data_IF_800823095930
#
_entry.id   IF_800823095930
#
_cell.length_a   1.000
_cell.length_b   1.000
_cell.length_c   1.000
_cell.angle_alpha   90.00
_cell.angle_beta   90.00
_cell.angle_gamma   90.00
#
_symmetry.space_group_name_H-M   'P 1'
#
loop_
_entity.id
_entity.type
_entity.pdbx_description
1 polymer ?
#
# COMPACT_ATOMS: atom_id res chain seq x y z
N UNK A 1 -17.72 -17.77 6.48
CA UNK A 1 -17.85 -17.68 8.11
C UNK A 1 -17.33 -18.09 8.67
N UNK A 2 -17.53 -18.53 9.60
CA UNK A 2 -15.88 -19.22 10.60
C UNK A 2 -16.76 -20.58 10.90
N UNK A 3 -16.56 -21.60 10.66
CA UNK A 3 -17.36 -23.36 10.82
C UNK A 3 -17.51 -23.23 12.72
N UNK A 4 -16.82 -23.04 13.30
CA UNK A 4 -17.16 -23.59 14.86
C UNK A 4 -17.73 -22.08 15.49
N UNK A 5 -17.94 -21.13 14.46
CA UNK A 5 -19.49 -20.00 15.16
C UNK A 5 -20.45 -20.79 15.36
N UNK A 6 -21.45 -20.55 16.91
CA UNK A 6 -22.24 -20.99 17.23
C UNK A 6 -23.11 -19.76 18.42
N UNK A 7 -24.53 -19.67 18.68
CA UNK A 7 -25.08 -18.74 19.38
C UNK A 7 -24.43 -18.83 21.05
N UNK A 8 -24.08 -19.94 21.55
CA UNK A 8 -23.35 -19.92 23.12
C UNK A 8 -21.90 -19.49 22.40
N UNK A 9 -20.82 -19.21 21.84
CA UNK A 9 -19.96 -18.66 21.63
C UNK A 9 -20.32 -17.10 21.63
N UNK A 10 -21.33 -16.48 20.45
CA UNK A 10 -21.55 -14.96 20.78
C UNK A 10 -22.42 -14.53 21.83
N UNK A 11 -23.08 -15.76 22.87
CA UNK A 11 -23.57 -15.18 24.07
C UNK A 11 -22.06 -14.91 24.86
N UNK A 12 -21.27 -15.68 25.08
CA UNK A 12 -19.79 -15.64 25.99
C UNK A 12 -19.27 -14.47 25.56
N UNK A 13 -18.73 -13.88 24.34
CA UNK A 13 -18.50 -12.84 23.36
C UNK A 13 -19.04 -11.98 24.07
N UNK A 14 -20.80 -10.97 24.13
CA UNK A 14 -21.28 -10.03 24.30
C UNK A 14 -21.26 -10.23 26.29
N UNK A 15 -21.31 -11.17 26.97
CA UNK A 15 -21.04 -11.10 28.45
C UNK A 15 -19.44 -10.71 28.51
N UNK A 16 -18.29 -10.90 27.99
CA UNK A 16 -17.09 -10.64 27.95
C UNK A 16 -16.90 -8.95 27.65
N UNK A 17 -17.44 -8.82 26.64
CA UNK A 17 -17.90 -7.35 26.29
C UNK A 17 -18.67 -6.25 27.33
N UNK A 18 -19.94 -6.93 27.92
CA UNK A 18 -20.21 -6.57 29.18
C UNK A 18 -19.28 -5.88 29.94
N UNK A 19 -19.12 -7.18 30.42
CA UNK A 19 -17.40 -6.81 31.68
C UNK A 19 -17.06 -5.79 31.59
N UNK A 20 -16.36 -5.86 30.28
CA UNK A 20 -15.16 -4.68 29.83
C UNK A 20 -15.62 -3.65 29.84
N UNK A 21 -17.24 -3.64 29.63
CA UNK A 21 -17.27 -2.33 29.75
C UNK A 21 -17.77 -1.93 31.14
N UNK A 22 -18.44 -2.85 31.27
CA UNK A 22 -18.85 -2.54 33.25
C UNK A 22 -17.21 -1.82 33.96
N UNK A 23 -16.13 -3.21 33.66
CA UNK A 23 -15.05 -2.43 34.31
C UNK A 23 -13.94 -1.12 33.69
N UNK A 24 -14.29 -0.94 32.42
CA UNK A 24 -13.84 0.56 32.36
C UNK A 24 -14.56 1.61 32.85
N UNK A 25 -15.39 1.49 33.03
CA UNK A 25 -16.63 2.80 33.84
C UNK A 25 -16.35 2.69 35.31
N UNK A 26 -16.26 1.54 36.29
CA UNK A 26 -16.12 1.88 37.27
C UNK A 26 -14.82 0.81 37.53
N UNK A 27 -13.72 1.16 37.51
CA UNK A 27 -12.46 0.37 37.94
C UNK A 27 -12.12 -0.17 39.06
N UNK A 28 -12.91 -0.82 39.65
CA UNK A 28 -13.42 -1.70 40.85
C UNK A 28 -12.52 -3.25 40.99
N UNK A 29 -11.75 -3.32 41.94
CA UNK A 29 -11.01 -5.31 41.63
C UNK A 29 -12.18 -5.83 41.02
N UNK A 30 -13.53 -6.02 42.36
CA UNK A 30 -14.54 -7.22 41.60
C UNK A 30 -14.99 -7.30 40.34
N UNK A 31 -14.87 -6.00 39.76
CA UNK A 31 -15.28 -5.85 38.51
C UNK A 31 -13.94 -6.35 37.55
N UNK A 32 -13.14 -6.33 37.77
CA UNK A 32 -11.34 -6.73 37.13
C UNK A 32 -11.68 -8.35 37.06
N UNK A 33 -12.16 -8.99 38.70
CA UNK A 33 -12.01 -10.39 38.64
C UNK A 33 -13.16 -10.86 37.71
N UNK A 34 -14.24 -10.22 37.67
CA UNK A 34 -15.74 -10.72 36.69
C UNK A 34 -15.03 -10.67 35.42
N UNK A 35 -13.92 -9.84 35.13
CA UNK A 35 -13.81 -9.31 34.14
C UNK A 35 -12.81 -10.43 33.13
N UNK A 36 -12.08 -10.75 33.52
CA UNK A 36 -10.78 -12.11 34.22
C UNK A 36 -11.53 -13.34 33.98
N UNK A 37 -12.82 -13.44 34.55
CA UNK A 37 -13.40 -14.79 34.56
C UNK A 37 -14.23 -15.19 33.39
N UNK A 38 -15.23 -14.14 32.94
CA UNK A 38 -15.46 -13.49 31.78
C UNK A 38 -14.67 -14.00 30.33
N UNK A 39 -13.54 -13.15 30.14
CA UNK A 39 -12.32 -13.55 29.67
C UNK A 39 -11.90 -14.95 29.33
N UNK A 40 -11.85 -15.37 30.51
CA UNK A 40 -11.83 -16.78 30.52
C UNK A 40 -11.97 -17.45 29.84
N UNK A 41 -13.59 -17.31 30.88
CA UNK A 41 -14.85 -18.69 29.72
C UNK A 41 -14.64 -18.54 28.43
N UNK A 42 -15.09 -17.18 27.97
CA UNK A 42 -14.94 -16.75 26.31
C UNK A 42 -13.69 -17.55 25.52
N UNK A 43 -12.55 -16.74 26.13
CA UNK A 43 -11.45 -18.04 25.37
C UNK A 43 -11.26 -19.61 25.16
N UNK A 44 -11.95 -20.05 26.72
CA UNK A 44 -12.42 -21.61 26.93
C UNK A 44 -13.32 -21.77 25.75
N UNK A 45 -14.66 -20.89 25.98
CA UNK A 45 -15.20 -22.07 24.97
C UNK A 45 -14.70 -21.77 23.24
N UNK A 46 -14.27 -20.70 22.80
CA UNK A 46 -14.01 -21.05 21.46
C UNK A 46 -13.25 -21.63 20.92
N UNK A 47 -11.88 -21.72 21.73
CA UNK A 47 -10.92 -22.99 21.98
C UNK A 47 -11.59 -24.46 21.83
N UNK A 48 -12.30 -24.89 22.30
CA UNK A 48 -13.25 -25.92 22.88
C UNK A 48 -14.33 -26.10 21.46
N UNK A 49 -14.76 -25.00 20.83
CA UNK A 49 -15.38 -25.07 19.76
C UNK A 49 -14.32 -25.56 18.29
N UNK A 50 -13.66 -24.72 18.57
CA UNK A 50 -12.49 -24.79 17.66
C UNK A 50 -11.85 -26.12 17.50
N UNK A 51 -11.71 -26.55 18.71
CA UNK A 51 -11.09 -28.55 18.52
C UNK A 51 -12.36 -29.49 18.16
N UNK A 52 -13.17 -29.25 18.48
CA UNK A 52 -14.47 -29.92 18.13
C UNK A 52 -14.82 -30.01 16.53
N UNK A 53 -14.29 -28.63 15.97
CA UNK A 53 -15.07 -28.25 14.49
C UNK A 53 -13.63 -28.99 13.86
N UNK A 54 -12.35 -28.95 14.17
CA UNK A 54 -11.32 -29.64 13.92
C UNK A 54 -11.24 -31.26 13.76
N UNK A 55 -11.68 -31.57 15.13
CA UNK A 55 -11.32 -33.24 15.21
C UNK A 55 -13.18 -33.74 14.23
N UNK A 56 -13.79 -32.68 14.30
CA UNK A 56 -15.41 -33.35 13.17
C UNK A 56 -14.83 -33.26 11.58
N UNK A 57 -13.76 -32.42 11.44
CA UNK A 57 -13.23 -32.06 10.13
C UNK A 57 -12.43 -33.30 9.36
N UNK A 58 -11.38 -33.72 10.21
CA UNK A 58 -10.64 -34.64 10.32
C UNK A 58 -11.18 -36.59 10.26
N UNK A 59 -11.83 -36.54 11.20
CA UNK A 59 -12.76 -37.22 10.85
C UNK A 59 -13.41 -37.65 9.45
N UNK A 60 -13.88 -37.07 8.98
CA UNK A 60 -14.05 -36.75 7.57
C UNK A 60 -13.44 -36.46 6.38
N UNK A 61 -12.07 -36.60 6.88
CA UNK A 61 -11.07 -36.30 5.89
C UNK A 61 -10.71 -37.58 5.22
N UNK A 62 -10.97 -37.88 3.67
CA UNK A 62 -10.63 -39.17 2.50
C UNK A 62 -8.87 -38.95 2.07
N UNK A 63 -8.20 -39.62 1.26
CA UNK A 63 -6.86 -39.95 0.87
C UNK A 63 -6.87 -39.20 -0.55
N UNK A 64 -7.97 -38.48 -0.96
CA UNK A 64 -7.85 -37.59 -1.77
C UNK A 64 -8.29 -36.05 -1.32
N UNK A 65 -7.77 -35.51 -0.06
CA UNK A 65 -7.89 -34.30 0.30
C UNK A 65 -6.64 -34.23 0.27
N UNK A 66 -6.19 -32.52 -0.52
CA UNK A 66 -5.12 -32.23 -0.93
C UNK A 66 -4.41 -31.21 0.47
N UNK A 67 -3.23 -30.94 0.30
CA UNK A 67 -2.06 -30.87 1.47
C UNK A 67 -3.16 -28.97 1.68
N UNK A 68 -3.19 -28.52 0.22
CA UNK A 68 -3.91 -27.44 -0.03
C UNK A 68 -5.39 -26.82 1.35
N UNK A 69 -6.29 -28.02 0.48
CA UNK A 69 -7.86 -28.02 1.06
C UNK A 69 -7.79 -28.19 3.09
N UNK A 70 -6.63 -28.94 3.30
CA UNK A 70 -6.15 -28.87 4.67
C UNK A 70 -5.70 -27.55 5.40
N UNK A 71 -4.81 -26.80 4.59
CA UNK A 71 -4.33 -25.31 5.30
C UNK A 71 -5.91 -24.88 4.67
N UNK A 72 -6.64 -24.42 4.27
CA UNK A 72 -7.77 -23.54 4.19
C UNK A 72 -8.25 -24.12 5.20
N UNK A 73 -8.70 -24.93 5.49
CA UNK A 73 -10.00 -25.41 6.65
C UNK A 73 -9.03 -24.97 8.16
N UNK A 74 -7.89 -25.27 8.10
CA UNK A 74 -7.23 -24.35 9.52
C UNK A 74 -7.12 -23.35 9.48
N UNK A 75 -7.01 -22.36 8.11
CA UNK A 75 -7.32 -21.26 8.07
C UNK A 75 -8.49 -20.76 8.48
N UNK A 76 -9.60 -21.48 8.22
CA UNK A 76 -11.11 -21.08 8.79
C UNK A 76 -11.30 -21.08 9.79
N UNK A 77 -10.78 -22.04 10.56
CA UNK A 77 -10.96 -22.96 12.03
C UNK A 77 -10.24 -21.83 12.85
N UNK A 78 -9.05 -21.26 12.76
CA UNK A 78 -8.29 -20.57 13.29
C UNK A 78 -8.78 -19.08 12.87
N UNK A 79 -9.78 -18.74 12.13
CA UNK A 79 -10.09 -17.46 11.78
C UNK A 79 -9.47 -16.44 11.09
N UNK A 80 -8.30 -16.95 10.17
CA UNK A 80 -7.22 -16.22 9.28
C UNK A 80 -7.98 -16.23 8.31
N UNK A 81 -8.83 -16.38 7.90
CA UNK A 81 -9.63 -16.42 6.64
C UNK A 81 -9.41 -14.98 5.98
N UNK A 82 -9.06 -14.55 4.91
CA UNK A 82 -8.91 -13.28 4.62
C UNK A 82 -10.25 -13.05 4.23
N UNK A 83 -10.69 -12.16 5.13
CA UNK A 83 -12.35 -11.89 4.69
C UNK A 83 -12.18 -11.10 2.79
N UNK A 84 -12.70 -12.05 1.92
CA UNK A 84 -13.19 -11.27 0.90
C UNK A 84 -13.46 -9.75 0.78
N UNK A 85 -12.73 -9.12 0.68
CA UNK A 85 -13.02 -7.32 0.56
C UNK A 85 -14.58 -7.11 0.14
N UNK A 86 -15.10 -6.57 0.73
CA UNK A 86 -16.42 -6.13 0.05
C UNK A 86 -16.22 -6.10 -1.73
N UNK A 87 -16.94 -6.63 -2.97
CA UNK A 87 -16.62 -6.51 -3.90
C UNK A 87 -17.13 -5.88 -4.73
N UNK A 88 -17.37 -4.49 -4.26
CA UNK A 88 -18.06 -3.34 -4.57
C UNK A 88 -17.83 -1.93 -4.05
N UNK A 89 -17.34 -1.32 -4.96
CA UNK A 89 -17.77 0.40 -4.89
C UNK A 89 -18.22 0.91 -5.20
N UNK A 90 -18.65 2.13 -4.42
CA UNK A 90 -19.68 3.51 -5.17
C UNK A 90 -19.11 4.12 -5.29
N UNK A 91 -19.20 4.51 -6.88
CA UNK A 91 -18.78 6.39 -7.46
C UNK A 91 -19.70 7.11 -7.24
N UNK A 92 -18.83 8.33 -7.29
CA UNK A 92 -19.48 9.70 -7.44
C UNK A 92 -21.00 9.70 -7.80
N UNK A 93 -21.48 9.19 -8.63
CA UNK A 93 -22.53 9.13 -9.97
C UNK A 93 -23.98 8.00 -9.09
N UNK A 94 -23.53 7.59 -7.78
CA UNK A 94 -24.10 6.38 -7.03
C UNK A 94 -23.66 5.13 -7.10
N UNK A 95 -23.69 4.87 -8.45
CA UNK A 95 -23.32 3.30 -9.34
C UNK A 95 -22.50 2.48 -8.43
N UNK A 96 -23.28 1.58 -8.29
CA UNK A 96 -22.31 0.19 -7.49
C UNK A 96 -21.74 -0.35 -8.39
N UNK A 97 -20.30 -0.84 -8.24
CA UNK A 97 -19.99 -1.42 -9.40
C UNK A 97 -19.05 -2.99 -8.64
N UNK A 98 -19.23 -4.21 -9.19
CA UNK A 98 -18.32 -5.29 -8.43
C UNK A 98 -17.12 -5.67 -9.46
N UNK A 99 -17.05 -4.97 -10.67
CA UNK A 99 -15.67 -5.20 -11.52
C UNK A 99 -14.57 -4.92 -11.37
N UNK A 100 -13.37 -5.56 -10.63
CA UNK A 100 -12.07 -5.23 -10.81
C UNK A 100 -11.56 -4.38 -11.10
N UNK A 101 -11.53 -4.32 -12.54
CA UNK A 101 -11.25 -3.41 -13.61
C UNK A 101 -11.99 -1.52 -13.32
N UNK A 102 -12.99 -1.89 -13.40
CA UNK A 102 -13.85 -0.48 -12.92
C UNK A 102 -13.37 -0.19 -11.43
N UNK A 103 -13.50 -0.94 -10.28
CA UNK A 103 -12.75 -0.80 -9.13
C UNK A 103 -11.67 0.09 -9.13
N UNK A 104 -10.65 -0.28 -9.69
CA UNK A 104 -9.47 0.04 -10.02
C UNK A 104 -8.92 1.53 -10.33
N UNK A 105 -10.06 1.33 -11.71
CA UNK A 105 -10.07 2.65 -12.43
C UNK A 105 -10.93 4.31 -11.89
N UNK A 106 -11.86 3.71 -10.13
CA UNK A 106 -12.21 4.15 -9.74
C UNK A 106 -11.64 4.93 -8.80
N UNK A 107 -10.82 3.84 -8.35
CA UNK A 107 -9.54 4.12 -7.10
C UNK A 107 -8.33 5.56 -7.86
N UNK A 108 -8.15 5.26 -9.14
CA UNK A 108 -7.03 5.68 -10.07
C UNK A 108 -7.80 6.66 -10.28
N UNK A 109 -9.00 7.09 -10.34
CA UNK A 109 -9.59 8.55 -10.42
C UNK A 109 -9.41 9.07 -9.16
N UNK A 110 -10.00 8.92 -8.51
CA UNK A 110 -10.21 9.87 -6.87
C UNK A 110 -8.64 10.11 -7.07
N UNK A 111 -7.64 8.89 -6.34
CA UNK A 111 -6.28 9.47 -6.50
C UNK A 111 -5.73 10.31 -7.16
N UNK A 112 -5.94 10.59 -9.01
CA UNK A 112 -5.62 11.38 -9.30
C UNK A 112 -5.96 13.08 -9.04
N UNK A 113 -7.82 12.71 -8.85
CA UNK A 113 -8.28 13.79 -8.40
C UNK A 113 -7.75 15.00 -7.53
N UNK A 114 -7.70 13.97 -6.14
CA UNK A 114 -7.33 14.29 -4.82
C UNK A 114 -5.59 15.03 -4.83
N UNK A 115 -4.47 13.99 -5.51
CA UNK A 115 -3.38 14.33 -5.67
C UNK A 115 -3.20 15.40 -6.93
N UNK A 116 -4.25 16.03 -7.72
CA UNK A 116 -4.18 16.77 -8.67
C UNK A 116 -3.01 18.00 -7.92
N UNK A 117 -2.83 18.72 -9.03
CA UNK A 117 -1.60 19.86 -8.56
C UNK A 117 -2.73 20.86 -8.51
N UNK A 118 -3.44 20.92 -8.82
CA UNK A 118 -5.14 22.05 -8.26
C UNK A 118 -5.40 21.88 -7.28
N UNK A 119 -4.87 20.85 -6.52
CA UNK A 119 -5.44 21.13 -4.64
C UNK A 119 -4.53 21.25 -3.51
N UNK A 120 -3.36 21.91 -4.26
CA UNK A 120 -2.40 21.96 -3.87
C UNK A 120 -2.38 23.66 -3.01
N UNK A 121 -1.63 24.30 -2.13
CA UNK A 121 -1.54 25.57 -2.08
C UNK A 121 -0.70 25.95 -3.03
N UNK A 122 -0.57 27.59 -3.33
CA UNK A 122 0.05 28.34 -4.39
C UNK A 122 1.56 27.89 -3.57
N UNK A 123 1.35 27.82 -1.94
CA UNK A 123 3.16 27.83 -1.57
C UNK A 123 3.60 26.79 -1.76
N UNK A 124 2.60 25.71 -1.73
CA UNK A 124 3.27 24.13 -2.31
C UNK A 124 3.62 24.24 -3.70
N UNK A 125 2.78 24.88 -4.64
CA UNK A 125 3.46 24.53 -6.03
C UNK A 125 4.36 25.66 -6.15
N UNK A 126 4.78 26.74 -5.45
CA UNK A 126 5.80 27.20 -5.43
C UNK A 126 7.09 26.60 -5.25
N UNK A 127 7.39 25.38 -4.18
CA UNK A 127 8.01 24.98 -4.17
C UNK A 127 7.89 22.83 -4.67
N UNK A 128 6.98 23.03 -5.27
CA UNK A 128 6.56 21.55 -5.96
C UNK A 128 7.89 21.16 -6.98
N UNK A 129 8.31 22.52 -8.06
CA UNK A 129 8.75 22.11 -9.01
C UNK A 129 10.26 21.53 -8.77
N UNK A 130 10.59 20.75 -8.90
CA UNK A 130 11.91 19.96 -8.58
C UNK A 130 12.69 20.51 -10.01
N UNK A 131 13.29 21.55 -9.83
CA UNK A 131 13.70 22.11 -10.68
C UNK A 131 14.95 21.05 -11.62
N UNK A 132 15.59 21.30 -12.52
CA UNK A 132 17.05 20.26 -13.14
C UNK A 132 18.03 20.99 -12.76
N UNK A 133 17.85 22.14 -11.99
CA UNK A 133 19.19 22.58 -11.14
C UNK A 133 19.16 21.57 -9.95
N UNK A 134 18.07 22.00 -9.27
CA UNK A 134 18.00 20.86 -7.88
C UNK A 134 18.41 19.50 -8.08
N UNK A 135 17.97 19.29 -8.78
CA UNK A 135 18.58 17.73 -9.60
C UNK A 135 19.91 17.35 -9.75
N UNK A 136 20.42 18.51 -10.31
CA UNK A 136 21.99 18.57 -11.08
C UNK A 136 22.55 18.72 -9.81
N UNK A 137 22.12 20.05 -8.75
CA UNK A 137 22.57 20.01 -7.53
C UNK A 137 22.61 18.83 -6.49
N UNK A 138 22.06 18.29 -6.78
CA UNK A 138 21.41 16.64 -5.83
C UNK A 138 22.23 15.61 -6.33
N UNK A 139 22.78 15.19 -7.56
CA UNK A 139 23.18 14.25 -8.05
C UNK A 139 24.88 14.83 -8.11
N UNK A 140 25.16 16.50 -7.88
CA UNK A 140 26.62 16.18 -7.95
C UNK A 140 26.61 16.05 -6.13
N UNK A 141 26.30 16.16 -5.22
CA UNK A 141 26.45 16.26 -3.84
C UNK A 141 25.55 14.55 -3.12
N UNK A 142 25.50 13.83 -3.94
CA UNK A 142 25.39 12.55 -3.61
C UNK A 142 26.74 11.85 -3.16
N UNK A 143 26.47 10.89 -2.04
CA UNK A 143 27.78 10.46 -2.16
C UNK A 143 28.42 9.22 -2.90
N UNK A 144 29.20 8.88 -3.09
CA UNK A 144 30.23 7.32 -3.57
C UNK A 144 29.67 6.45 -3.09
N UNK A 145 28.64 5.59 -3.42
CA UNK A 145 28.32 4.39 -2.35
C UNK A 145 28.26 3.18 -3.16
N UNK A 146 28.09 1.92 -3.07
CA UNK A 146 28.24 0.72 -3.99
C UNK A 146 27.11 1.15 -4.71
N UNK A 147 27.07 0.45 -5.61
CA UNK A 147 25.62 0.49 -6.92
C UNK A 147 24.94 -0.08 -6.12
N UNK A 148 23.32 -0.16 -6.38
CA UNK A 148 22.19 -1.00 -6.00
C UNK A 148 22.15 -2.15 -6.59
N UNK A 149 20.65 -2.68 -7.21
CA UNK A 149 20.40 -4.24 -7.86
C UNK A 149 20.57 -3.38 -9.44
N UNK A 150 20.68 -2.35 -10.01
CA UNK A 150 20.72 -2.01 -11.04
C UNK A 150 22.15 -1.38 -11.61
N UNK A 151 23.24 -1.78 -10.91
CA UNK A 151 24.74 -2.04 -10.83
C UNK A 151 24.91 -0.49 -11.76
N UNK A 152 24.01 0.22 -11.27
CA UNK A 152 24.44 2.05 -11.60
C UNK A 152 25.02 2.48 -10.71
N UNK A 153 26.42 3.06 -10.63
CA UNK A 153 27.44 3.60 -9.30
C UNK A 153 26.87 5.30 -9.80
N UNK A 154 26.60 5.76 -8.44
CA UNK A 154 26.39 7.62 -8.63
C UNK A 154 27.86 8.14 -9.42
N UNK A 155 29.09 7.66 -9.35
CA UNK A 155 29.69 8.58 -10.22
C UNK A 155 29.65 8.41 -11.78
N UNK A 156 28.42 7.47 -12.59
CA UNK A 156 28.47 7.65 -13.72
C UNK A 156 26.77 8.52 -14.28
N UNK A 157 25.98 8.52 -12.88
CA UNK A 157 25.33 9.86 -12.94
C UNK A 157 25.88 11.16 -12.89
N UNK A 158 27.06 11.28 -12.37
CA UNK A 158 28.27 12.87 -12.22
C UNK A 158 28.24 13.22 -13.63
N UNK A 159 29.13 12.04 -14.53
CA UNK A 159 29.42 12.03 -15.83
C UNK A 159 28.52 12.46 -16.74
N UNK A 160 26.88 11.97 -16.50
CA UNK A 160 25.89 11.90 -17.83
C UNK A 160 25.74 13.21 -18.14
N UNK A 161 25.42 14.12 -16.21
CA UNK A 161 25.27 15.49 -16.27
C UNK A 161 26.00 16.40 -17.07
N UNK A 162 27.18 16.10 -16.87
CA UNK A 162 28.92 17.05 -17.88
C UNK A 162 28.81 16.97 -19.01
N UNK A 163 28.39 15.69 -19.70
CA UNK A 163 28.49 15.37 -21.11
C UNK A 163 27.15 16.44 -21.92
N UNK A 164 25.88 16.24 -21.19
CA UNK A 164 24.68 17.18 -21.19
C UNK A 164 25.16 18.90 -21.54
N UNK A 165 25.88 19.36 -20.68
CA UNK A 165 26.74 20.71 -20.76
C UNK A 165 27.31 20.61 -21.62
N UNK A 166 28.33 20.10 -21.54
CA UNK A 166 29.27 19.96 -23.12
C UNK A 166 28.84 19.74 -24.52
N UNK A 167 27.27 19.15 -24.51
CA UNK A 167 26.68 18.98 -26.06
C UNK A 167 26.27 20.29 -26.23
N UNK A 168 25.56 21.13 -25.57
CA UNK A 168 24.70 22.33 -25.56
C UNK A 168 25.60 23.14 -25.62
N UNK A 169 27.21 23.65 -25.10
CA UNK A 169 28.35 24.47 -25.94
C UNK A 169 29.05 23.91 -27.02
N UNK A 170 28.65 22.77 -27.34
CA UNK A 170 29.29 22.03 -28.87
C UNK A 170 28.61 22.49 -29.91
N UNK A 171 27.02 22.71 -29.73
CA UNK A 171 26.10 22.91 -30.54
C UNK A 171 26.02 25.05 -30.75
N UNK A 172 26.04 25.34 -29.59
CA UNK A 172 26.34 27.29 -29.98
C UNK A 172 27.40 27.35 -30.39
N UNK A 173 28.91 26.86 -30.29
CA UNK A 173 29.90 27.19 -31.56
C UNK A 173 29.15 26.52 -32.74
N UNK A 174 29.21 25.60 -33.21
CA UNK A 174 28.44 25.25 -34.57
C UNK A 174 26.84 26.43 -35.43
N UNK A 175 26.49 26.82 -34.56
CA UNK A 175 25.30 27.96 -34.53
C UNK A 175 26.53 29.42 -35.31
N UNK A 176 27.20 29.54 -34.50
CA UNK A 176 27.76 30.90 -34.46
C UNK A 176 29.07 30.59 -36.11
N UNK A 177 29.24 29.22 -35.88
CA UNK A 177 30.42 29.35 -37.52
C UNK A 177 29.58 29.08 -38.46
N UNK A 178 28.10 28.57 -38.69
CA UNK A 178 27.65 28.83 -39.71
C UNK A 178 26.77 30.38 -40.36
N UNK A 179 26.84 31.24 -39.32
CA UNK A 179 26.72 32.47 -39.61
C UNK A 179 27.96 33.17 -39.81
N UNK A 180 28.74 33.10 -39.26
CA UNK A 180 30.77 33.72 -40.11
C UNK A 180 30.93 33.01 -40.92
N UNK A 181 30.36 32.30 -41.72
CA UNK A 181 30.85 31.39 -43.35
C UNK A 181 29.54 32.22 -44.20
N UNK A 182 28.68 32.45 -43.84
CA UNK A 182 27.18 32.94 -44.71
C UNK A 182 27.50 34.67 -45.02
N UNK A 183 28.77 35.56 -44.29
CA UNK A 183 28.88 36.63 -44.65
C UNK A 183 29.79 37.22 -45.59
N UNK A 184 30.51 36.43 -46.30
CA UNK A 184 31.57 36.67 -47.22
C UNK A 184 31.44 35.88 -49.11
N UNK A 185 29.97 36.38 -49.65
CA UNK A 185 29.70 36.96 -50.69
C UNK A 185 28.69 38.33 -50.86
N UNK A 186 29.08 39.20 -50.43
CA UNK A 186 28.39 40.40 -51.35
C UNK A 186 29.07 41.07 -52.83
N UNK A 187 28.23 41.01 -54.03
CA UNK A 187 28.96 41.70 -55.27
C UNK A 187 30.18 42.13 -55.86
N UNK A 188 29.78 42.48 -57.56
CA UNK A 188 28.72 42.47 -57.97
C UNK A 188 29.54 42.11 -59.46
N UNK A 189 28.46 41.40 -60.95
CA UNK A 189 28.01 42.16 -61.38
C UNK A 189 27.07 41.51 -62.34
#
# INVERSE_FOLDING_TARGET
>A
MVPWWSPEIKEKIALKKKALNKFRRNPTLENLVEFKKRRSQCRRGILEAQRISWQHYVTTMTPETTSNDVWKKVGAISGKNSCSHPVFLRNSDGIITNKLQDITNIIADQFYKVSSSSNYSNTFLDTKPFTVEELEAAIRNTKSCSPGEDAIHNQMLRHCSSLRMEASHRNSYTETRKRSVAGTKLSPN
#
